data_IF_624056931967
#
_entry.id   IF_624056931967
#
_cell.length_a   1.000
_cell.length_b   1.000
_cell.length_c   1.000
_cell.angle_alpha   90.00
_cell.angle_beta   90.00
_cell.angle_gamma   90.00
#
_symmetry.space_group_name_H-M   'P 1'
#
loop_
_entity.id
_entity.type
_entity.pdbx_description
1 polymer ?
#
# COMPACT_ATOMS: atom_id res chain seq x y z
N UNK A 1 22.80 -19.56 -68.15
CA UNK A 1 21.95 -20.47 -67.43
C UNK A 1 23.42 -20.92 -66.27
N UNK A 2 23.49 -20.24 -65.38
CA UNK A 2 24.28 -20.73 -63.92
C UNK A 2 23.40 -21.60 -63.04
N UNK A 3 24.03 -22.97 -63.34
CA UNK A 3 23.05 -24.57 -62.89
C UNK A 3 24.36 -24.23 -61.37
N UNK A 4 22.89 -24.30 -60.42
CA UNK A 4 23.44 -23.55 -59.05
C UNK A 4 23.81 -25.50 -58.68
N UNK A 5 24.98 -25.23 -58.19
CA UNK A 5 25.89 -26.39 -57.76
C UNK A 5 24.97 -27.23 -56.59
N UNK A 6 25.34 -28.35 -56.71
CA UNK A 6 24.67 -29.15 -55.66
C UNK A 6 24.35 -28.89 -54.10
N UNK A 7 25.88 -28.46 -53.82
CA UNK A 7 25.89 -27.99 -52.40
C UNK A 7 25.07 -26.72 -52.14
N UNK A 8 24.93 -25.59 -53.22
CA UNK A 8 24.03 -24.44 -53.18
C UNK A 8 23.03 -24.77 -53.18
N UNK A 9 22.33 -25.20 -53.82
CA UNK A 9 20.82 -25.79 -54.04
C UNK A 9 20.62 -26.48 -52.75
N UNK A 10 21.31 -27.49 -52.09
CA UNK A 10 21.03 -27.87 -50.64
C UNK A 10 20.68 -26.69 -49.48
N UNK A 11 21.86 -25.66 -49.68
CA UNK A 11 21.86 -25.00 -48.83
C UNK A 11 20.50 -23.90 -49.23
N UNK A 12 19.77 -23.71 -50.39
CA UNK A 12 18.62 -23.01 -50.41
C UNK A 12 16.92 -23.56 -50.36
N UNK A 13 17.08 -25.15 -50.10
CA UNK A 13 16.47 -25.71 -50.16
C UNK A 13 16.31 -26.21 -48.48
N UNK A 14 17.51 -26.59 -47.90
CA UNK A 14 17.18 -25.88 -46.53
C UNK A 14 16.51 -24.74 -45.96
N UNK A 15 17.59 -23.43 -46.25
CA UNK A 15 16.61 -22.39 -46.16
C UNK A 15 15.11 -22.17 -46.20
N UNK A 16 14.66 -22.80 -47.16
CA UNK A 16 13.05 -22.45 -47.33
C UNK A 16 12.43 -23.56 -46.56
N UNK A 17 12.61 -24.60 -46.40
CA UNK A 17 12.30 -25.79 -45.22
C UNK A 17 12.32 -24.81 -43.57
N UNK A 18 13.34 -24.33 -43.54
CA UNK A 18 13.42 -23.28 -42.18
C UNK A 18 12.58 -22.09 -41.88
N UNK A 19 12.43 -21.88 -43.38
CA UNK A 19 11.96 -20.16 -42.80
C UNK A 19 10.08 -20.87 -43.26
N UNK A 20 9.88 -21.80 -43.87
CA UNK A 20 8.06 -22.76 -43.50
C UNK A 20 8.37 -22.65 -41.85
N UNK A 21 9.06 -23.34 -41.37
CA UNK A 21 8.75 -23.86 -40.26
C UNK A 21 9.00 -22.76 -38.90
N UNK A 22 9.86 -21.89 -39.53
CA UNK A 22 9.86 -20.50 -38.40
C UNK A 22 8.42 -19.79 -38.74
N UNK A 23 8.15 -19.48 -39.93
CA UNK A 23 6.74 -19.23 -40.50
C UNK A 23 5.54 -19.98 -39.21
N UNK A 24 5.70 -21.45 -39.64
CA UNK A 24 4.70 -21.96 -39.22
C UNK A 24 4.42 -21.80 -37.30
N UNK A 25 5.85 -21.83 -36.71
CA UNK A 25 6.03 -21.91 -35.72
C UNK A 25 5.49 -20.41 -34.93
N UNK A 26 6.08 -19.61 -35.75
CA UNK A 26 5.21 -17.89 -35.30
C UNK A 26 4.11 -17.58 -35.63
N UNK A 27 3.13 -18.65 -35.98
CA UNK A 27 1.53 -18.28 -36.20
C UNK A 27 0.94 -18.91 -35.23
N UNK A 28 1.43 -19.68 -34.45
CA UNK A 28 0.76 -20.47 -33.65
C UNK A 28 0.20 -19.18 -32.54
N UNK A 29 0.68 -18.27 -32.05
CA UNK A 29 0.60 -17.08 -31.01
C UNK A 29 -0.64 -16.19 -31.86
N UNK A 30 -0.57 -15.96 -33.36
CA UNK A 30 -2.00 -15.30 -33.95
C UNK A 30 -3.46 -15.26 -33.70
N UNK A 31 -3.98 -16.53 -33.65
CA UNK A 31 -4.88 -16.77 -33.31
C UNK A 31 -5.29 -16.72 -31.70
N UNK A 32 -4.58 -16.60 -31.02
CA UNK A 32 -4.50 -16.48 -29.54
C UNK A 32 -4.40 -14.67 -29.19
N UNK A 33 -3.72 -13.94 -30.29
CA UNK A 33 -3.51 -12.59 -30.12
C UNK A 33 -4.76 -11.89 -30.74
N UNK A 34 -5.77 -12.97 -31.79
CA UNK A 34 -7.20 -12.54 -32.39
C UNK A 34 -7.96 -12.42 -30.86
N UNK A 35 -8.04 -13.10 -30.35
CA UNK A 35 -9.14 -13.80 -29.40
C UNK A 35 -9.09 -13.07 -28.19
N UNK A 36 -7.66 -12.52 -27.90
CA UNK A 36 -7.47 -11.28 -26.52
C UNK A 36 -7.65 -10.30 -27.31
N UNK A 37 -7.93 -9.81 -28.28
CA UNK A 37 -7.91 -7.86 -28.58
C UNK A 37 -9.34 -7.53 -28.03
N UNK A 38 -10.64 -8.04 -27.97
CA UNK A 38 -11.62 -7.52 -27.39
C UNK A 38 -11.98 -7.96 -25.87
N UNK A 39 -11.09 -9.00 -25.35
CA UNK A 39 -11.08 -8.87 -23.86
C UNK A 39 -9.94 -8.06 -23.39
N UNK A 40 -8.98 -7.77 -23.85
CA UNK A 40 -8.36 -6.90 -23.61
C UNK A 40 -8.76 -5.47 -23.34
N UNK A 41 -9.39 -5.25 -24.74
CA UNK A 41 -10.03 -3.46 -24.93
C UNK A 41 -10.50 -3.52 -23.55
N UNK A 42 -11.64 -5.02 -23.56
CA UNK A 42 -12.65 -4.81 -22.00
C UNK A 42 -11.67 -4.09 -20.91
N UNK A 43 -11.22 -4.80 -20.45
CA UNK A 43 -10.37 -4.69 -19.31
C UNK A 43 -9.21 -3.61 -18.91
N UNK A 44 -9.06 -2.92 -20.57
CA UNK A 44 -8.33 -1.51 -20.79
C UNK A 44 -9.24 -0.35 -20.00
N UNK A 45 -10.44 -0.70 -20.49
CA UNK A 45 -11.60 0.62 -20.37
C UNK A 45 -12.10 0.16 -18.99
N UNK A 46 -12.45 -0.95 -18.73
CA UNK A 46 -12.35 -0.95 -17.18
C UNK A 46 -11.46 -0.70 -16.16
N UNK A 47 -10.24 -0.64 -16.07
CA UNK A 47 -9.20 0.28 -15.84
C UNK A 47 -8.90 1.53 -15.58
N UNK A 48 -9.80 2.25 -17.08
CA UNK A 48 -9.99 3.54 -17.54
C UNK A 48 -10.68 4.93 -16.64
N UNK A 49 -12.11 3.26 -16.39
CA UNK A 49 -13.17 4.32 -15.64
C UNK A 49 -13.07 3.85 -14.08
N UNK A 50 -12.26 3.12 -13.72
CA UNK A 50 -11.98 2.78 -12.41
C UNK A 50 -11.06 3.73 -11.71
N UNK A 51 -10.25 4.12 -13.12
CA UNK A 51 -8.90 4.90 -12.55
C UNK A 51 -9.58 6.88 -12.46
N UNK A 52 -11.00 6.92 -12.99
CA UNK A 52 -11.12 7.71 -13.26
C UNK A 52 -11.84 8.33 -11.81
N UNK A 53 -12.98 6.87 -11.60
CA UNK A 53 -13.92 7.34 -10.31
C UNK A 53 -12.97 7.35 -8.71
N UNK A 54 -11.57 6.40 -8.88
CA UNK A 54 -10.50 6.93 -7.76
C UNK A 54 -10.45 8.21 -7.95
N UNK A 55 -9.70 8.96 -9.13
CA UNK A 55 -9.74 10.43 -9.09
C UNK A 55 -10.14 11.06 -8.67
N UNK A 56 -12.04 10.82 -8.71
CA UNK A 56 -13.05 11.20 -8.45
C UNK A 56 -13.15 11.67 -7.39
N UNK A 57 -13.26 10.59 -6.73
CA UNK A 57 -13.49 10.08 -5.35
C UNK A 57 -12.09 10.76 -3.96
N UNK A 58 -10.64 10.79 -4.53
CA UNK A 58 -10.15 11.82 -4.59
C UNK A 58 -10.27 12.94 -3.92
N UNK A 59 -10.52 13.55 -5.12
CA UNK A 59 -11.15 15.44 -5.43
C UNK A 59 -12.59 15.38 -4.02
N UNK A 60 -13.14 14.53 -3.48
CA UNK A 60 -14.03 14.55 -2.40
C UNK A 60 -13.62 15.08 -1.18
N UNK A 61 -13.63 15.72 0.28
CA UNK A 61 -13.54 15.82 1.15
C UNK A 61 -14.19 14.67 1.90
N UNK A 62 -13.20 14.05 1.95
CA UNK A 62 -13.79 12.96 3.06
C UNK A 62 -12.87 11.86 3.34
N UNK A 63 -13.69 10.78 4.65
CA UNK A 63 -12.62 9.64 4.41
C UNK A 63 -13.66 8.32 3.86
N UNK A 64 -13.34 8.08 2.99
CA UNK A 64 -14.39 6.96 2.34
C UNK A 64 -13.67 5.62 1.99
N UNK A 65 -13.43 4.94 3.48
CA UNK A 65 -12.37 3.69 3.45
C UNK A 65 -13.42 2.62 2.60
N UNK A 66 -14.46 2.51 2.91
CA UNK A 66 -15.81 1.42 1.67
C UNK A 66 -15.31 1.31 0.46
N UNK A 67 -14.99 2.67 0.20
CA UNK A 67 -15.43 2.72 -1.87
C UNK A 67 -13.64 2.42 -2.19
N UNK A 68 -13.06 2.94 -1.22
CA UNK A 68 -11.74 2.60 -1.43
C UNK A 68 -11.27 1.06 -1.18
N UNK A 69 -11.60 0.29 -0.59
CA UNK A 69 -11.65 -1.46 -0.17
C UNK A 69 -12.51 -2.01 -1.33
N UNK A 70 -13.82 -1.26 -2.51
CA UNK A 70 -13.96 -2.16 -3.21
C UNK A 70 -13.77 -1.48 -4.85
N UNK A 71 -12.89 -0.58 -4.80
CA UNK A 71 -11.53 -0.34 -5.80
C UNK A 71 -10.67 -1.33 -5.89
N UNK A 72 -9.74 -1.45 -4.47
CA UNK A 72 -9.13 -2.30 -4.25
C UNK A 72 -9.40 -3.49 -4.66
N UNK A 73 -10.94 -4.37 -4.35
CA UNK A 73 -11.10 -5.45 -5.13
C UNK A 73 -11.26 -5.69 -6.61
N UNK A 74 -12.13 -4.27 -7.26
CA UNK A 74 -12.03 -4.77 -8.65
C UNK A 74 -10.75 -4.62 -9.14
N UNK A 75 -9.74 -4.15 -8.88
CA UNK A 75 -8.38 -3.99 -9.24
C UNK A 75 -7.74 -5.24 -9.29
N UNK A 76 -8.43 -5.89 -7.72
CA UNK A 76 -7.39 -7.42 -7.74
C UNK A 76 -8.03 -8.05 -8.73
N UNK A 77 -9.07 -7.88 -8.77
CA UNK A 77 -10.07 -9.24 -9.63
C UNK A 77 -9.25 -8.63 -11.23
N UNK A 78 -9.25 -7.63 -11.53
CA UNK A 78 -8.14 -7.07 -12.80
C UNK A 78 -7.07 -7.75 -13.29
N UNK A 79 -6.52 -7.44 -11.91
CA UNK A 79 -5.04 -7.93 -12.11
C UNK A 79 -4.69 -9.65 -12.43
N UNK A 80 -5.19 -10.09 -11.39
CA UNK A 80 -5.81 -11.61 -11.69
C UNK A 80 -6.07 -11.90 -13.19
N UNK A 81 -7.04 -11.41 -13.46
CA UNK A 81 -7.52 -11.87 -15.13
C UNK A 81 -6.19 -11.69 -16.26
N UNK A 82 -5.54 -10.04 -15.68
CA UNK A 82 -4.24 -10.04 -16.35
C UNK A 82 -3.28 -11.07 -16.30
N UNK A 83 -2.67 -11.56 -15.32
CA UNK A 83 -2.05 -12.34 -14.83
C UNK A 83 -2.14 -14.03 -15.44
N UNK A 84 -3.13 -14.00 -15.10
CA UNK A 84 -4.27 -15.56 -16.00
C UNK A 84 -3.73 -15.65 -17.62
N UNK A 85 -3.88 -14.06 -18.31
CA UNK A 85 -3.51 -14.33 -19.83
C UNK A 85 -2.05 -14.09 -20.28
N UNK A 86 -1.43 -13.98 -19.15
CA UNK A 86 0.09 -13.14 -19.06
C UNK A 86 0.84 -15.10 -19.03
N UNK A 87 0.23 -15.42 -17.96
CA UNK A 87 0.54 -16.94 -17.31
C UNK A 87 0.47 -17.71 -18.33
N UNK A 88 -1.21 -17.67 -19.16
CA UNK A 88 -1.43 -18.89 -20.06
C UNK A 88 -0.62 -18.46 -21.59
N UNK A 89 -0.21 -17.50 -21.98
CA UNK A 89 -0.08 -16.71 -23.47
C UNK A 89 1.72 -16.11 -23.51
N UNK A 90 2.04 -15.83 -22.07
CA UNK A 90 3.30 -14.79 -22.24
C UNK A 90 4.63 -15.27 -22.98
N UNK A 91 4.36 -16.87 -22.71
CA UNK A 91 5.75 -17.66 -23.67
C UNK A 91 5.60 -17.90 -25.10
N UNK A 92 4.12 -17.68 -25.53
CA UNK A 92 3.64 -18.33 -26.90
C UNK A 92 3.95 -17.22 -27.75
N UNK A 93 4.19 -15.86 -26.81
CA UNK A 93 4.15 -14.35 -27.59
C UNK A 93 5.92 -14.09 -28.08
N UNK A 94 6.35 -14.20 -26.86
CA UNK A 94 8.06 -14.68 -26.85
C UNK A 94 8.45 -15.23 -27.75
N UNK A 95 8.38 -16.77 -27.99
CA UNK A 95 8.23 -17.62 -28.66
C UNK A 95 7.79 -16.94 -30.10
N UNK A 96 6.83 -16.77 -30.68
CA UNK A 96 6.56 -16.12 -32.02
C UNK A 96 7.17 -14.73 -32.31
N UNK A 97 7.53 -14.46 -31.37
CA UNK A 97 8.62 -12.79 -31.62
C UNK A 97 10.21 -13.29 -32.29
N UNK A 98 10.32 -14.44 -31.30
CA UNK A 98 12.06 -15.08 -31.46
C UNK A 98 11.84 -15.48 -32.81
N UNK A 99 10.60 -16.66 -33.67
CA UNK A 99 10.87 -17.20 -34.69
C UNK A 99 10.66 -16.57 -35.79
N UNK A 100 9.81 -14.94 -35.56
CA UNK A 100 9.51 -13.93 -36.33
C UNK A 100 11.21 -13.32 -37.26
N UNK A 101 12.01 -13.12 -35.79
CA UNK A 101 13.40 -12.45 -36.10
C UNK A 101 14.48 -13.96 -36.57
N UNK A 102 14.28 -15.00 -36.47
CA UNK A 102 15.16 -15.95 -37.19
C UNK A 102 14.35 -16.29 -38.43
N UNK A 103 13.17 -16.14 -39.16
CA UNK A 103 12.52 -15.86 -40.38
C UNK A 103 13.31 -14.73 -40.91
N UNK A 104 13.22 -13.56 -40.54
CA UNK A 104 13.87 -12.65 -41.41
C UNK A 104 14.97 -12.64 -41.48
N UNK A 105 16.01 -12.82 -40.37
CA UNK A 105 17.39 -13.28 -40.62
C UNK A 105 17.57 -14.42 -41.80
N UNK A 106 16.59 -15.94 -41.80
CA UNK A 106 17.30 -16.78 -42.80
C UNK A 106 16.61 -16.06 -44.31
N UNK A 107 15.31 -15.31 -44.27
CA UNK A 107 14.97 -14.72 -45.59
C UNK A 107 16.27 -13.51 -46.18
N UNK A 108 16.91 -12.89 -45.03
CA UNK A 108 17.91 -12.36 -45.76
C UNK A 108 19.29 -12.84 -46.05
N UNK A 109 19.48 -13.83 -45.48
CA UNK A 109 20.37 -14.98 -45.78
C UNK A 109 20.38 -15.41 -47.11
N UNK A 110 19.10 -15.31 -47.83
CA UNK A 110 19.20 -16.42 -48.84
C UNK A 110 19.77 -15.17 -50.26
N UNK A 111 19.84 -13.96 -50.05
CA UNK A 111 19.98 -12.97 -50.88
C UNK A 111 19.76 -13.32 -51.85
N UNK A 112 18.41 -12.93 -52.17
CA UNK A 112 17.21 -12.95 -53.47
C UNK A 112 17.75 -12.33 -54.22
N UNK A 113 17.61 -12.31 -55.04
CA UNK A 113 17.92 -11.28 -56.08
C UNK A 113 16.48 -10.75 -57.24
N UNK A 114 16.63 -9.50 -57.37
CA UNK A 114 14.56 -8.97 -58.15
C UNK A 114 14.75 -9.38 -59.36
N UNK A 115 13.64 -10.35 -59.69
CA UNK A 115 13.39 -10.74 -60.71
C UNK A 115 12.07 -9.37 -61.07
N UNK A 116 12.63 -9.08 -62.46
CA UNK A 116 11.54 -7.70 -62.98
C UNK A 116 10.34 -9.28 -62.97
N UNK A 117 9.37 -8.14 -62.71
CA UNK A 117 7.40 -8.72 -62.39
C UNK A 117 7.27 -10.30 -61.70
N UNK A 118 8.24 -10.42 -61.17
CA UNK A 118 8.19 -11.98 -60.14
C UNK A 118 8.26 -10.99 -58.63
N UNK A 119 7.28 -11.21 -57.86
CA UNK A 119 7.64 -11.14 -56.38
C UNK A 119 8.72 -12.05 -55.62
N UNK A 120 9.45 -11.53 -55.06
CA UNK A 120 10.27 -12.12 -54.57
C UNK A 120 9.61 -12.63 -52.99
N UNK A 121 10.12 -13.73 -52.09
CA UNK A 121 9.70 -14.47 -51.36
C UNK A 121 9.65 -13.66 -49.75
N UNK A 122 10.99 -12.64 -49.30
CA UNK A 122 11.14 -11.62 -48.99
C UNK A 122 9.69 -10.47 -48.59
N UNK A 123 9.28 -9.75 -49.99
CA UNK A 123 8.46 -8.95 -50.22
C UNK A 123 7.10 -9.65 -50.28
N UNK A 124 7.05 -11.15 -50.49
CA UNK A 124 6.01 -11.85 -49.85
C UNK A 124 5.58 -11.89 -48.71
N UNK A 125 6.11 -12.43 -48.09
CA UNK A 125 6.06 -12.70 -46.50
C UNK A 125 5.96 -11.48 -45.45
N UNK A 126 7.33 -10.35 -46.08
CA UNK A 126 6.62 -8.66 -45.77
C UNK A 126 5.07 -8.61 -45.34
N UNK A 127 4.51 -8.56 -46.68
CA UNK A 127 3.14 -8.49 -46.98
C UNK A 127 1.82 -9.17 -46.07
N UNK A 128 2.15 -10.55 -46.03
CA UNK A 128 1.38 -11.74 -45.74
C UNK A 128 1.38 -11.94 -43.99
N UNK A 129 2.53 -12.10 -43.33
CA UNK A 129 3.16 -12.33 -42.66
C UNK A 129 3.69 -11.22 -41.20
N UNK A 130 4.15 -10.29 -41.87
CA UNK A 130 4.25 -9.07 -40.90
C UNK A 130 3.22 -9.22 -40.45
N UNK A 131 1.99 -8.36 -40.96
CA UNK A 131 0.86 -7.98 -40.36
C UNK A 131 0.45 -8.77 -39.27
N UNK A 132 0.71 -10.38 -39.28
CA UNK A 132 0.33 -10.92 -38.24
C UNK A 132 1.12 -11.04 -37.04
N UNK A 133 2.01 -10.96 -37.30
CA UNK A 133 3.28 -10.83 -36.48
C UNK A 133 3.30 -9.26 -35.28
N UNK A 134 3.06 -8.63 -36.48
CA UNK A 134 2.80 -7.14 -35.41
C UNK A 134 0.98 -7.25 -34.58
N UNK A 135 0.45 -8.01 -34.75
CA UNK A 135 -1.02 -8.18 -34.13
C UNK A 135 -0.40 -8.86 -32.84
N UNK A 136 0.13 -9.58 -32.90
CA UNK A 136 1.23 -10.76 -31.41
C UNK A 136 2.04 -9.61 -31.10
N UNK A 137 2.78 -9.38 -31.12
CA UNK A 137 3.94 -8.17 -30.67
C UNK A 137 2.80 -6.88 -29.92
N UNK A 138 1.68 -6.37 -30.70
CA UNK A 138 0.95 -5.55 -30.30
C UNK A 138 0.11 -5.93 -29.23
N UNK A 139 -0.31 -7.05 -29.42
CA UNK A 139 -1.37 -7.60 -28.09
C UNK A 139 -0.33 -7.76 -26.34
N UNK A 140 1.10 -8.43 -26.64
CA UNK A 140 1.59 -8.28 -26.24
C UNK A 140 2.09 -7.29 -25.33
N UNK A 141 2.60 -6.38 -25.68
CA UNK A 141 2.71 -4.95 -25.20
C UNK A 141 1.50 -4.60 -24.74
N UNK A 142 0.39 -4.36 -24.88
CA UNK A 142 -0.64 -3.75 -24.57
C UNK A 142 -0.76 -4.94 -23.19
N UNK A 143 -0.99 -5.96 -23.16
CA UNK A 143 -1.25 -7.01 -21.96
C UNK A 143 0.11 -6.27 -20.75
N UNK A 144 1.28 -6.45 -21.22
CA UNK A 144 2.30 -5.91 -20.33
C UNK A 144 2.05 -3.99 -19.76
N UNK A 145 1.04 -3.26 -20.40
CA UNK A 145 0.93 -2.07 -20.55
C UNK A 145 -0.62 -2.12 -19.23
N UNK A 146 -1.30 -3.09 -19.70
CA UNK A 146 -2.56 -3.16 -18.77
C UNK A 146 -1.76 -3.60 -17.38
N UNK A 147 -0.86 -4.69 -16.96
CA UNK A 147 -0.99 -5.38 -15.72
C UNK A 147 0.20 -4.21 -14.86
N UNK A 148 1.17 -3.00 -15.91
CA UNK A 148 1.96 -2.20 -14.80
C UNK A 148 0.82 -1.19 -14.88
N UNK A 149 -0.18 -0.90 -15.64
CA UNK A 149 -0.68 -0.01 -14.99
C UNK A 149 -2.28 -0.08 -13.92
N UNK A 150 -2.10 -1.42 -13.56
CA UNK A 150 -3.15 -1.73 -12.60
C UNK A 150 -2.00 -2.11 -11.57
N UNK A 151 -0.83 -2.61 -11.51
CA UNK A 151 -0.19 -2.61 -10.72
C UNK A 151 0.22 -1.23 -9.80
N UNK A 152 0.59 0.10 -10.53
CA UNK A 152 0.59 1.22 -10.33
C UNK A 152 -0.49 2.19 -9.55
N UNK A 153 -1.84 1.76 -10.00
CA UNK A 153 -2.78 2.37 -9.65
C UNK A 153 -2.93 1.86 -8.65
N UNK A 154 -3.15 0.46 -8.41
CA UNK A 154 -3.32 -0.34 -6.96
C UNK A 154 -2.31 -0.28 -5.68
N UNK A 155 -0.85 0.81 -6.02
CA UNK A 155 -0.07 0.84 -4.90
C UNK A 155 -0.68 2.66 -4.60
N UNK A 156 -0.99 3.21 -5.47
CA UNK A 156 -1.34 4.52 -5.67
C UNK A 156 -2.95 4.54 -4.20
N UNK A 157 -3.03 4.01 -4.73
CA UNK A 157 -4.66 3.81 -3.78
C UNK A 157 -4.05 3.08 -2.68
N UNK A 158 -3.47 1.82 -1.96
CA UNK A 158 -2.80 1.69 -1.14
C UNK A 158 -2.09 2.62 0.17
N UNK A 159 -1.45 3.52 -1.14
CA UNK A 159 -0.94 4.45 -0.56
C UNK A 159 -1.35 6.04 0.41
N UNK A 160 -2.76 5.73 -0.07
CA UNK A 160 -3.46 6.54 0.14
C UNK A 160 -4.22 6.59 1.54
N UNK A 161 -4.80 5.08 1.48
CA UNK A 161 -5.22 4.25 2.65
C UNK A 161 -4.60 4.35 3.73
N UNK A 162 -3.38 4.18 3.33
CA UNK A 162 -2.34 4.12 4.74
C UNK A 162 -2.09 5.71 5.19
N UNK A 163 -2.43 6.38 4.65
CA UNK A 163 -2.16 7.90 4.85
C UNK A 163 -3.23 8.32 5.68
N UNK A 164 -4.38 7.86 5.19
CA UNK A 164 -5.59 8.41 5.75
C UNK A 164 -5.34 7.90 7.11
N UNK A 165 -5.13 6.86 7.27
CA UNK A 165 -5.23 5.68 8.54
C UNK A 165 -4.58 6.15 9.52
N UNK A 166 -3.32 6.66 8.89
CA UNK A 166 -2.29 7.50 9.98
C UNK A 166 -2.55 8.98 10.06
N UNK A 167 -3.20 9.61 9.28
CA UNK A 167 -4.03 11.23 9.75
C UNK A 167 -5.07 10.62 10.99
N UNK A 168 -5.71 9.24 11.04
CA UNK A 168 -7.05 8.95 11.95
C UNK A 168 -6.42 8.88 13.27
N UNK A 169 -4.65 7.98 13.06
CA UNK A 169 -4.62 7.43 14.44
C UNK A 169 -3.69 8.60 15.09
N UNK A 170 -3.09 9.58 14.07
CA UNK A 170 -2.87 10.87 14.85
C UNK A 170 -3.63 11.78 15.67
N UNK A 171 -4.76 11.78 15.08
CA UNK A 171 -5.63 12.67 15.38
C UNK A 171 -6.64 11.83 16.79
N UNK A 172 -6.81 10.68 17.01
CA UNK A 172 -7.01 9.99 18.04
C UNK A 172 -6.29 9.96 18.97
N UNK A 173 -4.89 9.62 18.59
CA UNK A 173 -3.80 10.17 20.16
C UNK A 173 -3.69 11.20 20.55
N UNK A 174 -3.89 12.59 19.36
CA UNK A 174 -4.21 13.45 20.36
C UNK A 174 -5.14 13.80 20.83
N UNK A 175 -6.25 13.54 20.70
CA UNK A 175 -7.72 13.65 21.70
C UNK A 175 -7.72 12.68 23.10
N UNK A 176 -6.84 11.64 22.78
CA UNK A 176 -6.15 10.77 24.12
C UNK A 176 -5.61 11.60 24.66
N UNK A 177 -4.40 12.68 24.69
CA UNK A 177 -3.33 13.32 24.98
C UNK A 177 -4.30 14.57 26.00
N UNK A 178 -5.04 15.06 24.94
CA UNK A 178 -5.93 16.23 26.08
C UNK A 178 -6.91 15.86 26.97
N UNK A 179 -7.53 14.18 26.79
CA UNK A 179 -8.46 13.51 27.46
C UNK A 179 -7.49 13.12 28.72
N UNK A 180 -6.28 12.58 28.60
CA UNK A 180 -5.67 12.40 29.86
C UNK A 180 -4.84 14.08 30.84
N UNK A 181 -4.51 14.76 30.09
CA UNK A 181 -4.03 16.03 30.49
C UNK A 181 -5.61 16.19 31.53
N UNK A 182 -7.01 16.44 31.04
CA UNK A 182 -8.07 16.43 31.56
C UNK A 182 -8.28 15.82 32.77
N UNK A 183 -7.65 14.49 32.63
CA UNK A 183 -7.82 13.67 33.82
C UNK A 183 -6.86 13.59 34.91
N UNK A 184 -5.46 14.01 34.70
CA UNK A 184 -4.89 14.58 35.58
C UNK A 184 -5.09 15.67 36.59
N UNK A 185 -5.39 16.97 35.26
CA UNK A 185 -6.54 18.38 36.45
C UNK A 185 -7.59 17.71 37.17
N UNK A 186 -8.34 17.21 36.99
CA UNK A 186 -8.87 16.67 38.01
C UNK A 186 -8.52 15.88 39.20
N UNK A 187 -7.71 14.77 38.81
CA UNK A 187 -7.36 14.19 39.75
C UNK A 187 -6.31 15.00 40.74
N UNK A 188 -5.58 15.87 40.39
CA UNK A 188 -5.63 16.79 40.98
C UNK A 188 -6.02 17.34 41.59
N UNK A 189 -7.33 18.28 41.03
CA UNK A 189 -8.00 19.01 41.76
C UNK A 189 -8.58 18.05 43.40
N UNK A 190 -8.99 16.60 42.87
CA UNK A 190 -9.70 15.92 43.65
C UNK A 190 -8.41 15.77 45.04
N UNK A 191 -7.17 15.33 44.74
CA UNK A 191 -6.12 15.37 45.07
C UNK A 191 -5.54 16.57 46.44
N UNK A 192 -6.15 17.69 45.81
CA UNK A 192 -5.85 18.93 46.69
C UNK A 192 -7.47 18.98 47.80
N UNK A 193 -8.33 18.79 47.24
CA UNK A 193 -9.36 18.66 48.01
C UNK A 193 -9.60 17.57 49.06
N UNK A 194 -8.97 16.44 48.90
CA UNK A 194 -8.92 15.14 49.71
C UNK A 194 -8.05 15.52 51.04
N UNK A 195 -6.63 16.42 50.40
CA UNK A 195 -5.57 17.25 51.51
C UNK A 195 -6.26 18.32 52.95
N UNK A 196 -7.10 18.71 52.57
CA UNK A 196 -7.59 19.67 52.93
C UNK A 196 -8.83 18.65 54.15
N UNK A 197 -9.61 18.24 53.88
CA UNK A 197 -10.28 17.27 54.42
C UNK A 197 -9.53 16.11 55.71
N UNK A 198 -8.65 15.64 54.97
CA UNK A 198 -8.16 15.19 55.80
C UNK A 198 -6.89 15.69 57.03
N UNK A 199 -6.71 17.25 56.96
CA UNK A 199 -5.72 17.86 57.31
C UNK A 199 -7.03 18.47 58.51
N UNK A 200 -8.71 18.90 58.49
CA UNK A 200 -8.99 19.21 59.51
C UNK A 200 -9.14 17.83 60.28
N UNK A 201 -9.82 16.85 59.38
CA UNK A 201 -9.64 15.25 60.45
C UNK A 201 -9.03 15.42 61.42
N UNK A 202 -7.73 14.86 60.84
CA UNK A 202 -6.40 15.00 61.84
C UNK A 202 -6.11 15.59 62.94
N UNK A 203 -6.82 17.36 62.59
CA UNK A 203 -6.66 18.33 63.84
C UNK A 203 -7.82 18.56 64.45
N UNK A 204 -9.03 17.63 64.21
CA UNK A 204 -10.08 17.83 64.91
C UNK A 204 -9.63 16.57 66.09
N UNK A 205 -8.93 15.36 65.43
CA UNK A 205 -8.84 14.76 66.31
C UNK A 205 -7.67 14.39 67.41
N UNK A 206 -6.93 15.15 67.01
CA UNK A 206 -5.97 15.63 67.89
C UNK A 206 -6.09 16.57 69.31
N UNK A 207 -7.13 17.59 69.01
CA UNK A 207 -7.42 18.24 69.50
C UNK A 207 -9.01 17.50 70.61
N UNK A 208 -9.28 16.10 69.98
CA UNK A 208 -10.57 15.33 70.90
C UNK A 208 -9.39 14.81 71.89
N UNK A 209 -8.54 14.41 71.39
CA UNK A 209 -6.79 13.47 72.14
C UNK A 209 -6.47 14.42 73.71
N UNK A 210 -6.16 15.35 73.12
CA UNK A 210 -5.98 16.44 73.96
C UNK A 210 -6.82 16.80 75.60
N UNK A 211 -7.87 16.74 74.85
CA UNK A 211 -9.32 17.22 75.54
C UNK A 211 -9.38 15.95 76.60
N UNK A 212 -9.42 14.68 76.06
CA UNK A 212 -9.16 13.42 76.89
C UNK A 212 -8.41 13.45 77.80
N UNK A 213 -7.05 13.85 77.51
CA UNK A 213 -5.77 13.52 78.35
C UNK A 213 -6.05 14.56 79.72
N UNK A 214 -6.82 16.22 79.49
CA UNK A 214 -7.03 16.74 80.22
C UNK A 214 -7.80 15.91 81.44
N UNK A 215 -8.97 15.39 80.85
CA UNK A 215 -10.19 15.16 81.90
C UNK A 215 -9.07 13.86 82.71
N UNK A 216 -8.48 12.73 82.12
CA UNK A 216 -7.53 11.85 82.51
C UNK A 216 -6.41 12.54 83.96
N UNK A 217 -6.34 13.77 83.93
CA UNK A 217 -5.84 14.35 84.89
C UNK A 217 -4.29 14.70 84.85
N UNK A 218 -3.96 14.85 83.63
CA UNK A 218 -2.72 15.47 82.91
C UNK A 218 -3.10 17.20 82.62
N UNK A 219 -1.99 17.55 83.35
CA UNK A 219 -1.91 19.09 83.44
C UNK A 219 -1.23 19.55 82.00
N UNK A 220 -2.59 19.76 81.72
CA UNK A 220 -2.47 19.97 79.49
C UNK A 220 -3.08 20.67 79.62
N UNK A 221 -2.94 21.89 78.67
CA UNK A 221 -3.77 23.02 78.13
C UNK A 221 -4.19 22.39 76.88
N UNK A 222 -5.20 22.12 76.24
CA UNK A 222 -5.45 21.46 75.25
C UNK A 222 -5.88 22.49 73.86
N UNK A 223 -5.95 24.16 74.34
CA UNK A 223 -5.95 25.25 73.65
C UNK A 223 -4.60 25.31 72.63
N UNK A 224 -3.78 25.06 73.79
CA UNK A 224 -2.64 25.33 73.10
C UNK A 224 -1.81 24.45 72.10
N UNK A 225 -2.29 23.07 72.64
CA UNK A 225 -1.99 22.05 71.77
C UNK A 225 -2.50 21.89 70.25
N UNK A 226 -4.37 22.22 70.79
CA UNK A 226 -4.41 22.45 69.11
C UNK A 226 -4.12 23.25 68.25
N UNK A 227 -3.51 25.09 68.90
CA UNK A 227 -2.78 26.35 68.58
C UNK A 227 -1.89 25.35 67.61
N UNK A 228 -0.94 24.84 67.90
CA UNK A 228 0.23 24.46 67.88
C UNK A 228 0.28 23.00 66.42
N UNK A 229 -0.72 22.30 66.94
CA UNK A 229 -1.50 20.92 66.17
C UNK A 229 -1.41 21.47 64.78
N UNK A 230 -3.02 22.31 64.73
CA UNK A 230 -3.40 22.71 63.07
C UNK A 230 -1.96 23.20 62.18
N UNK A 231 -0.86 24.12 62.62
CA UNK A 231 -0.13 24.80 61.84
C UNK A 231 0.93 23.37 61.42
N UNK A 232 1.28 22.68 62.18
CA UNK A 232 2.45 21.24 62.17
C UNK A 232 1.54 20.67 61.27
N UNK A 233 0.36 19.54 61.45
CA UNK A 233 -0.48 18.73 60.49
C UNK A 233 -0.57 19.59 59.32
N UNK A 234 -1.16 20.58 59.01
CA UNK A 234 -1.08 21.31 57.71
C UNK A 234 0.40 22.06 56.71
N UNK A 235 1.34 21.76 57.81
CA UNK A 235 2.35 22.04 57.04
C UNK A 235 2.89 20.53 56.04
N UNK A 236 2.79 19.53 57.29
CA UNK A 236 3.12 17.90 57.28
C UNK A 236 2.32 17.57 56.25
N UNK A 237 0.86 17.61 55.91
CA UNK A 237 0.10 16.89 54.88
C UNK A 237 0.69 18.16 53.71
N UNK A 238 0.84 19.27 53.51
CA UNK A 238 1.12 19.92 52.41
C UNK A 238 2.53 19.84 52.04
N UNK A 239 3.85 19.48 53.00
CA UNK A 239 4.90 18.37 52.13
C UNK A 239 4.61 17.12 51.65
N UNK A 240 3.82 16.54 52.02
CA UNK A 240 3.40 15.10 51.75
C UNK A 240 2.70 14.88 50.36
N UNK A 241 2.17 15.77 50.26
CA UNK A 241 1.59 15.91 48.83
C UNK A 241 1.86 16.67 47.59
N UNK A 242 2.99 17.41 48.13
CA UNK A 242 4.28 18.42 47.25
C UNK A 242 5.43 16.70 46.62
N UNK A 243 5.37 16.04 47.86
CA UNK A 243 6.45 14.77 47.25
C UNK A 243 5.92 14.27 46.50
N UNK A 244 4.61 13.27 46.81
CA UNK A 244 3.44 12.49 46.07
C UNK A 244 3.88 13.45 44.50
N UNK A 245 3.31 14.17 44.47
CA UNK A 245 3.22 15.09 42.79
C UNK A 245 5.07 15.08 42.35
N UNK A 246 5.68 15.59 43.14
CA UNK A 246 7.08 15.42 42.67
C UNK A 246 7.54 14.35 41.76
N UNK A 247 7.19 13.32 42.74
CA UNK A 247 7.35 11.67 41.97
C UNK A 247 6.52 11.03 40.57
N UNK A 248 5.56 11.66 40.86
CA UNK A 248 4.43 11.11 39.80
C UNK A 248 4.94 12.26 38.41
N UNK A 249 5.46 13.25 38.36
CA UNK A 249 6.16 13.87 37.64
C UNK A 249 7.49 13.70 36.56
N UNK A 250 8.53 12.77 38.22
CA UNK A 250 9.31 12.20 37.31
C UNK A 250 9.58 11.05 36.84
N UNK A 251 8.24 10.51 37.08
CA UNK A 251 8.09 9.06 36.40
C UNK A 251 7.38 9.65 34.70
N UNK A 252 6.88 10.32 34.43
CA UNK A 252 6.13 10.77 33.05
C UNK A 252 7.44 11.63 32.44
N UNK A 253 8.47 11.80 32.71
CA UNK A 253 9.92 12.45 32.03
C UNK A 253 10.50 11.28 31.51
N UNK A 254 10.45 10.20 31.80
CA UNK A 254 11.57 8.53 31.50
C UNK A 254 10.94 7.62 30.34
N UNK A 255 10.15 8.13 29.98
CA UNK A 255 9.61 7.65 28.59
C UNK A 255 9.16 8.67 27.30
#
# INVERSE_FOLDING_TARGET
HDILGSRQAGRVARALAEAETYRMSAMIAFPVAKSLSMPLRAAESELADLSKDISQLQAEPGIHTEKDGKFLGELSHLASRAEQWISEYGLRFTASEAYSQLLNKNLFELAESPIPGVQSLSEFMDRRFQPAMGTCIWTQRRLKELSDRISRTTQTLRTRIEFVNEEQTQKLLASMDQRARLQLRLQETVESLSVLVLTYYAVSLLAYIAKGGKEAGLAIHPEIIAAIAAPVVAIVFLIISKQRRKRISAIGKTQ
#
